data_IF_822985115741
#
_entry.id   IF_822985115741
#
_cell.length_a   1.000
_cell.length_b   1.000
_cell.length_c   1.000
_cell.angle_alpha   90.00
_cell.angle_beta   90.00
_cell.angle_gamma   90.00
#
_symmetry.space_group_name_H-M   'P 1'
#
loop_
_entity.id
_entity.type
_entity.pdbx_description
1 polymer ?
#
# COMPACT_ATOMS: atom_id res chain seq x y z
N UNK A 1 -6.76 -2.82 43.31
CA UNK A 1 -6.41 -3.46 42.40
C UNK A 1 -6.68 -1.83 40.87
N UNK A 2 -8.26 -2.15 40.93
CA UNK A 2 -8.81 -0.63 39.90
C UNK A 2 -7.80 0.61 40.00
N UNK A 3 -7.42 1.11 41.00
CA UNK A 3 -7.64 2.16 41.18
C UNK A 3 -5.77 2.61 40.58
N UNK A 4 -4.56 1.29 40.69
CA UNK A 4 -3.66 1.40 40.00
C UNK A 4 -3.59 1.13 38.44
N UNK A 5 -4.17 0.42 38.05
CA UNK A 5 -4.77 0.58 37.11
C UNK A 5 -5.33 1.69 36.02
N UNK A 6 -6.21 2.63 37.21
CA UNK A 6 -6.81 3.26 36.09
C UNK A 6 -5.11 4.51 35.93
N UNK A 7 -4.78 4.51 37.10
CA UNK A 7 -3.60 5.40 37.38
C UNK A 7 -2.19 4.85 36.21
N UNK A 8 -2.25 3.76 35.82
CA UNK A 8 -1.52 3.32 34.43
C UNK A 8 -1.92 3.58 33.23
N UNK A 9 -3.34 3.98 33.49
CA UNK A 9 -3.26 4.21 31.64
C UNK A 9 -3.52 5.78 31.88
N UNK A 10 -3.26 6.48 32.63
CA UNK A 10 -3.04 7.84 32.60
C UNK A 10 -1.62 8.10 32.61
N UNK A 11 -0.57 7.24 32.88
CA UNK A 11 1.04 7.88 32.38
C UNK A 11 0.90 7.73 30.73
N UNK A 12 2.27 8.45 30.57
CA UNK A 12 2.64 8.60 29.01
C UNK A 12 2.34 7.85 28.02
N UNK A 13 3.23 6.37 28.56
CA UNK A 13 3.00 4.94 28.14
C UNK A 13 1.86 4.19 27.97
N UNK A 14 0.80 4.73 28.89
CA UNK A 14 -0.50 3.91 29.14
C UNK A 14 -1.42 4.84 27.71
N UNK A 15 -1.08 6.27 27.93
CA UNK A 15 -1.81 6.75 26.44
C UNK A 15 -1.51 6.87 25.78
N UNK A 16 -0.27 6.67 25.36
CA UNK A 16 0.42 5.93 24.13
C UNK A 16 -0.16 5.00 23.30
N UNK A 17 -0.02 3.84 24.74
CA UNK A 17 -1.24 2.94 23.94
C UNK A 17 -2.38 2.53 23.76
N UNK A 18 -3.06 3.25 24.95
CA UNK A 18 -4.94 3.38 23.87
C UNK A 18 -4.71 4.34 23.09
N UNK A 19 -4.04 5.17 22.56
CA UNK A 19 -3.98 6.22 21.13
C UNK A 19 -3.57 4.91 20.19
N UNK A 20 -2.61 4.07 20.46
CA UNK A 20 -2.08 2.88 19.46
C UNK A 20 -2.92 2.33 19.46
N UNK A 21 -4.16 1.19 19.99
CA UNK A 21 -4.66 0.51 20.07
C UNK A 21 -6.27 1.45 19.50
N UNK A 22 -6.62 2.50 19.33
CA UNK A 22 -7.41 3.07 18.62
C UNK A 22 -7.27 3.54 16.76
N UNK A 23 -5.77 3.61 17.07
CA UNK A 23 -5.31 3.50 15.39
C UNK A 23 -5.56 2.39 14.80
N UNK A 24 -5.74 1.30 15.69
CA UNK A 24 -5.42 -0.48 14.73
C UNK A 24 -6.89 -0.69 14.74
N UNK A 25 -7.67 -0.31 15.74
CA UNK A 25 -9.17 -0.10 15.71
C UNK A 25 -9.67 0.47 14.18
N UNK A 26 -9.33 1.88 14.28
CA UNK A 26 -9.55 2.25 12.85
C UNK A 26 -9.43 1.62 11.44
N UNK A 27 -7.80 1.29 11.50
CA UNK A 27 -7.27 0.88 9.99
C UNK A 27 -7.86 -0.66 10.21
N UNK A 28 -8.90 -1.26 11.11
CA UNK A 28 -9.69 -2.33 10.99
C UNK A 28 -11.00 -1.96 10.19
N UNK A 29 -11.38 -1.31 10.89
CA UNK A 29 -12.66 -0.23 10.30
C UNK A 29 -12.45 -0.29 8.99
N UNK A 30 -11.15 0.46 8.38
CA UNK A 30 -10.90 0.52 7.15
C UNK A 30 -11.08 -0.74 6.80
N UNK A 31 -9.80 -1.24 6.17
CA UNK A 31 -10.34 -2.93 6.11
C UNK A 31 -11.12 -3.56 6.21
N UNK A 32 -12.53 -3.55 7.02
CA UNK A 32 -13.80 -3.85 6.39
C UNK A 32 -14.72 -3.20 6.01
N UNK A 33 -14.43 -2.22 5.49
CA UNK A 33 -15.04 -0.91 4.49
C UNK A 33 -14.58 -1.33 2.95
N UNK A 34 -13.21 -1.62 2.92
CA UNK A 34 -12.07 -2.01 1.97
C UNK A 34 -12.90 -3.46 1.29
N UNK A 35 -13.27 -3.99 2.31
CA UNK A 35 -13.89 -5.54 2.00
C UNK A 35 -14.86 -5.88 1.97
N UNK A 36 -15.98 -4.90 2.43
CA UNK A 36 -17.31 -4.85 2.28
C UNK A 36 -17.55 -3.79 0.71
N UNK A 37 -16.51 -3.00 0.20
CA UNK A 37 -16.53 -2.50 -0.90
C UNK A 37 -16.59 -2.70 -2.00
N UNK A 38 -15.33 -3.76 -1.64
CA UNK A 38 -14.65 -4.46 -3.04
C UNK A 38 -15.54 -6.42 -2.39
N UNK A 39 -16.33 -6.46 -2.17
CA UNK A 39 -17.05 -7.73 -1.78
C UNK A 39 -17.27 -8.56 -2.94
N UNK A 40 -17.65 -8.44 -4.03
CA UNK A 40 -17.63 -9.23 -5.59
C UNK A 40 -16.11 -9.60 -5.83
N UNK A 41 -14.84 -9.05 -5.48
CA UNK A 41 -14.01 -9.53 -6.13
C UNK A 41 -13.10 -10.67 -5.18
N UNK A 42 -13.44 -10.88 -3.96
CA UNK A 42 -12.82 -11.83 -2.70
C UNK A 42 -14.09 -12.91 -2.35
N UNK A 43 -15.06 -12.97 -3.15
CA UNK A 43 -16.09 -14.09 -3.15
C UNK A 43 -16.04 -14.60 -1.40
N UNK A 44 -16.29 -15.83 -1.14
CA UNK A 44 -16.89 -16.67 0.67
C UNK A 44 -15.60 -16.67 1.06
N UNK A 45 -15.02 -15.86 2.56
CA UNK A 45 -13.99 -16.23 3.07
C UNK A 45 -14.34 -17.17 4.57
N UNK A 46 -13.67 -18.22 4.51
CA UNK A 46 -13.79 -18.82 5.69
C UNK A 46 -13.23 -18.20 7.05
N UNK A 47 -13.89 -19.07 7.89
CA UNK A 47 -13.30 -19.12 9.34
C UNK A 47 -11.73 -19.48 9.39
N UNK A 48 -10.90 -20.09 8.59
CA UNK A 48 -10.10 -20.01 8.84
C UNK A 48 -8.73 -19.15 7.90
N UNK A 49 -9.22 -18.99 6.79
CA UNK A 49 -9.05 -17.76 5.97
C UNK A 49 -8.44 -16.58 6.70
N UNK A 50 -9.77 -15.85 7.46
CA UNK A 50 -10.21 -14.64 7.92
C UNK A 50 -8.86 -14.61 8.91
N UNK A 51 -8.38 -15.93 9.99
CA UNK A 51 -7.21 -15.93 11.38
C UNK A 51 -6.31 -15.85 10.29
N UNK A 52 -5.96 -16.18 9.39
CA UNK A 52 -4.49 -15.91 8.52
C UNK A 52 -4.52 -14.95 8.01
N UNK A 53 -5.39 -13.93 6.99
CA UNK A 53 -5.61 -12.17 6.70
C UNK A 53 -5.78 -11.73 7.88
N UNK A 54 -5.94 -11.80 9.21
CA UNK A 54 -5.97 -10.90 10.21
C UNK A 54 -4.60 -11.03 10.57
N UNK A 55 -4.12 -12.04 11.06
CA UNK A 55 -2.89 -12.38 11.52
C UNK A 55 -1.75 -11.69 10.20
N UNK A 56 -1.67 -11.64 8.80
CA UNK A 56 -1.24 -10.79 8.20
C UNK A 56 -1.46 -9.40 8.04
N UNK A 57 -2.86 -9.12 8.44
CA UNK A 57 -3.04 -7.34 8.49
C UNK A 57 -2.34 -7.00 9.69
N UNK A 58 -2.33 -7.52 10.85
CA UNK A 58 -1.32 -6.88 11.95
C UNK A 58 0.00 -6.36 11.43
N UNK A 59 0.26 -7.48 10.92
CA UNK A 59 1.67 -6.79 10.39
C UNK A 59 2.02 -6.01 9.91
N UNK A 60 0.69 -5.90 8.75
CA UNK A 60 1.30 -4.66 7.98
C UNK A 60 0.47 -3.16 8.30
N UNK A 61 -0.16 -3.58 9.36
CA UNK A 61 -0.69 -2.30 9.91
C UNK A 61 -0.14 -1.83 11.41
N UNK A 62 1.32 -2.89 11.52
CA UNK A 62 2.25 -2.21 12.44
C UNK A 62 2.94 -1.65 11.65
N UNK A 63 3.43 -1.81 10.48
CA UNK A 63 4.33 -1.22 9.55
C UNK A 63 3.74 0.05 8.89
N UNK A 64 2.36 -0.07 8.53
CA UNK A 64 1.70 1.09 8.58
C UNK A 64 1.93 2.27 9.72
N UNK A 65 1.07 2.12 10.36
CA UNK A 65 1.53 2.64 12.04
C UNK A 65 2.79 3.54 12.49
N UNK A 66 3.73 2.52 12.59
CA UNK A 66 5.07 2.93 12.62
C UNK A 66 5.61 4.34 11.35
N UNK A 67 5.34 3.73 10.29
CA UNK A 67 5.88 4.61 9.30
C UNK A 67 4.81 6.16 9.37
N UNK A 68 4.26 5.58 9.74
CA UNK A 68 3.00 7.04 9.45
C UNK A 68 3.41 7.80 11.12
N UNK A 69 3.10 7.24 12.29
CA UNK A 69 3.23 7.50 13.89
C UNK A 69 4.48 7.22 14.47
N UNK A 70 5.63 7.00 13.71
CA UNK A 70 6.78 6.62 14.63
C UNK A 70 7.28 7.81 15.16
N UNK A 71 6.87 8.66 14.65
CA UNK A 71 7.62 10.35 15.17
C UNK A 71 6.95 10.40 16.38
N UNK A 72 5.13 10.72 16.21
CA UNK A 72 4.44 10.77 17.44
C UNK A 72 4.72 9.79 18.20
N UNK A 73 5.31 8.84 18.28
CA UNK A 73 5.87 7.57 19.15
C UNK A 73 6.37 8.20 20.26
N UNK A 74 7.54 8.62 19.44
CA UNK A 74 9.12 9.11 19.83
C UNK A 74 8.59 10.65 20.66
N UNK A 75 7.94 11.50 20.06
CA UNK A 75 7.30 12.49 20.79
C UNK A 75 6.15 12.37 21.97
N UNK A 76 5.69 11.60 21.80
CA UNK A 76 4.49 11.24 23.67
C UNK A 76 5.50 10.50 23.99
N UNK A 77 6.95 10.08 24.05
CA UNK A 77 7.69 9.46 25.26
C UNK A 77 9.11 9.88 25.61
N UNK A 78 8.99 11.03 24.92
CA UNK A 78 10.16 12.37 25.18
C UNK A 78 10.12 12.59 26.47
N UNK A 79 11.43 12.37 26.99
CA UNK A 79 11.81 12.01 28.96
C UNK A 79 12.22 13.85 29.44
N UNK A 80 11.65 14.66 28.68
CA UNK A 80 11.43 15.81 28.61
C UNK A 80 10.07 17.25 29.43
N UNK A 81 10.31 17.52 29.95
CA UNK A 81 9.08 18.37 31.39
C UNK A 81 8.39 18.95 30.07
N UNK A 82 8.62 19.37 28.73
CA UNK A 82 8.45 20.00 27.59
C UNK A 82 7.06 19.38 27.31
N UNK A 83 6.86 18.15 27.18
CA UNK A 83 5.41 17.29 27.16
C UNK A 83 4.41 17.51 28.28
N UNK A 84 4.85 18.10 29.39
CA UNK A 84 3.78 18.69 30.21
C UNK A 84 3.42 20.23 29.53
N UNK A 85 3.61 20.88 28.79
CA UNK A 85 3.20 22.26 28.16
C UNK A 85 2.39 22.06 27.38
N UNK A 86 1.43 23.13 27.69
CA UNK A 86 0.03 23.11 26.68
C UNK A 86 0.35 23.21 25.46
N UNK A 87 0.95 23.78 24.94
CA UNK A 87 1.30 24.00 22.99
C UNK A 87 2.01 22.65 22.66
N UNK A 88 3.22 21.82 23.28
CA UNK A 88 3.37 20.52 23.01
C UNK A 88 2.84 19.64 22.74
N UNK A 89 1.61 19.56 23.67
CA UNK A 89 0.41 18.65 23.83
C UNK A 89 -0.78 19.37 22.60
N UNK A 90 -0.89 20.11 21.97
CA UNK A 90 -1.75 20.82 21.18
C UNK A 90 -1.12 20.35 19.70
N UNK A 91 0.66 20.43 19.24
CA UNK A 91 1.31 19.98 18.65
C UNK A 91 1.24 18.45 17.92
N UNK A 92 1.53 18.12 19.03
CA UNK A 92 1.60 16.43 19.46
C UNK A 92 -0.26 15.88 18.67
N UNK A 93 -0.76 16.42 19.48
CA UNK A 93 -2.48 16.42 18.65
C UNK A 93 -2.55 16.54 17.75
N UNK A 94 -2.47 17.64 16.84
CA UNK A 94 -2.52 18.53 15.80
C UNK A 94 -1.88 17.17 14.71
N UNK A 95 -0.46 16.71 14.70
CA UNK A 95 0.30 15.85 14.18
C UNK A 95 -0.61 14.74 14.38
N UNK A 96 -1.03 14.17 15.29
CA UNK A 96 -1.66 12.80 15.57
C UNK A 96 -3.30 12.69 14.15
N UNK A 97 -4.18 13.60 14.46
CA UNK A 97 -5.27 13.98 13.89
C UNK A 97 -5.25 14.14 12.27
N UNK A 98 -3.99 15.08 12.04
CA UNK A 98 -3.79 15.30 10.72
C UNK A 98 -2.79 13.99 9.71
N UNK A 99 -2.38 13.70 10.42
CA UNK A 99 -1.80 12.58 10.02
C UNK A 99 -2.58 11.38 9.57
N UNK A 100 -3.35 10.86 10.66
CA UNK A 100 -4.55 9.84 11.08
C UNK A 100 -5.27 9.89 9.76
N UNK A 101 -5.76 11.38 9.90
CA UNK A 101 -6.79 11.66 8.84
C UNK A 101 -6.15 11.49 8.00
N UNK A 102 -5.70 11.51 7.37
CA UNK A 102 -5.02 11.51 6.02
C UNK A 102 -4.56 10.30 5.37
N UNK A 103 -4.20 9.18 6.93
CA UNK A 103 -4.35 7.79 6.57
C UNK A 103 -5.31 6.88 6.27
N UNK A 104 -6.72 7.44 6.84
CA UNK A 104 -8.06 7.11 6.88
C UNK A 104 -8.53 7.54 5.31
N UNK A 105 -8.32 8.51 4.75
CA UNK A 105 -8.57 9.04 3.49
C UNK A 105 -7.87 8.21 2.36
N UNK A 106 -6.36 7.90 2.85
CA UNK A 106 -5.84 7.56 1.62
C UNK A 106 -6.81 6.13 1.99
N UNK A 107 -6.59 4.62 2.85
CA UNK A 107 -7.49 3.62 2.82
C UNK A 107 -9.01 3.52 2.40
N UNK A 108 -10.11 5.10 2.20
CA UNK A 108 -11.01 4.81 1.85
C UNK A 108 -10.57 5.29 0.26
N UNK A 109 -10.08 5.78 0.00
CA UNK A 109 -9.91 6.59 -1.72
C UNK A 109 -9.39 5.01 -2.64
N UNK A 110 -8.36 4.46 -1.87
CA UNK A 110 -7.79 3.07 -2.08
C UNK A 110 -8.98 1.88 -2.80
N UNK A 111 -10.01 2.01 -1.35
CA UNK A 111 -11.07 0.99 -1.93
C UNK A 111 -11.96 1.34 -3.01
N UNK A 112 -11.88 3.15 -3.53
CA UNK A 112 -12.92 3.35 -4.72
C UNK A 112 -11.67 2.68 -6.04
N UNK A 113 -10.19 3.01 -5.59
CA UNK A 113 -10.00 3.29 -6.45
C UNK A 113 -9.32 1.22 -6.92
N UNK A 114 -9.43 0.88 -6.28
CA UNK A 114 -9.22 -1.00 -6.13
C UNK A 114 -10.01 -1.48 -6.97
N UNK A 115 -11.37 -1.37 -6.90
CA UNK A 115 -12.67 -1.34 -7.45
C UNK A 115 -12.07 -1.52 -9.12
N UNK A 116 -11.88 -0.64 -9.34
CA UNK A 116 -11.39 -0.51 -11.33
C UNK A 116 -9.98 -0.93 -11.56
N UNK A 117 -9.06 -0.75 -10.87
CA UNK A 117 -7.84 -0.85 -10.97
C UNK A 117 -7.36 -2.45 -10.65
N UNK A 118 -8.39 -3.00 -9.43
CA UNK A 118 -7.72 -4.11 -8.73
C UNK A 118 -6.62 -4.28 -8.44
N UNK A 119 -5.55 -2.74 -8.69
CA UNK A 119 -4.26 -3.01 -7.41
C UNK A 119 -4.88 -2.27 -6.50
N UNK A 120 -3.70 -2.55 -5.16
CA UNK A 120 -3.51 -1.68 -4.38
C UNK A 120 -3.04 -0.02 -4.80
N UNK A 121 -3.46 1.29 -4.56
CA UNK A 121 -2.48 2.30 -4.38
C UNK A 121 -1.21 2.53 -4.08
N UNK A 122 -0.33 3.06 -4.99
CA UNK A 122 1.14 3.02 -4.70
C UNK A 122 0.89 4.46 -4.80
N UNK A 123 2.72 4.52 -4.09
CA UNK A 123 3.16 5.88 -4.69
C UNK A 123 3.27 6.09 -6.35
N UNK A 124 3.66 5.57 -6.98
CA UNK A 124 3.85 5.47 -8.33
C UNK A 124 2.49 6.45 -8.84
N UNK A 125 1.53 5.77 -8.44
CA UNK A 125 0.69 6.47 -9.17
C UNK A 125 0.07 8.04 -8.72
N UNK A 126 0.72 8.31 -7.57
CA UNK A 126 0.72 9.92 -6.95
C UNK A 126 1.34 10.82 -8.10
N UNK A 127 2.17 10.62 -8.47
CA UNK A 127 3.40 10.88 -9.33
C UNK A 127 2.77 10.89 -10.85
N UNK A 128 2.69 10.08 -11.16
CA UNK A 128 2.43 9.31 -12.66
C UNK A 128 0.82 10.89 -12.81
N UNK A 129 0.40 11.85 -12.03
CA UNK A 129 -0.64 12.30 -12.77
C UNK A 129 -0.74 14.19 -12.92
N UNK A 130 0.02 13.50 -14.38
CA UNK A 130 0.26 14.69 -15.14
C UNK A 130 -1.45 14.85 -16.27
N UNK A 131 -2.14 15.18 -15.41
CA UNK A 131 -3.49 15.07 -15.96
C UNK A 131 -3.96 16.76 -14.57
N UNK A 132 -4.40 17.49 -16.20
CA UNK A 132 -4.77 19.10 -15.95
C UNK A 132 -5.98 19.07 -15.44
N UNK A 133 -7.02 17.81 -15.22
CA UNK A 133 -8.12 17.34 -14.86
C UNK A 133 -8.32 16.61 -13.16
N UNK A 134 -6.78 16.50 -12.66
CA UNK A 134 -7.09 15.45 -11.28
C UNK A 134 -7.75 16.18 -10.58
N UNK A 135 -7.30 17.09 -10.10
CA UNK A 135 -8.78 17.87 -8.88
C UNK A 135 -10.21 18.00 -9.42
N UNK A 136 -10.33 17.78 -10.52
CA UNK A 136 -12.34 17.79 -11.02
C UNK A 136 -12.23 15.95 -10.45
N UNK A 137 -11.30 15.42 -11.12
CA UNK A 137 -11.46 14.34 -10.99
C UNK A 137 -12.02 13.53 -9.64
N UNK A 138 -10.67 13.84 -8.50
CA UNK A 138 -11.26 13.81 -7.50
C UNK A 138 -12.78 14.38 -6.59
N UNK A 139 -12.77 15.51 -7.23
CA UNK A 139 -14.46 16.30 -6.31
C UNK A 139 -15.56 15.21 -7.07
N UNK A 140 -15.11 14.82 -8.38
CA UNK A 140 -16.55 13.78 -9.11
C UNK A 140 -16.67 12.57 -8.13
N UNK A 141 -15.04 11.99 -7.63
CA UNK A 141 -15.19 10.35 -7.01
C UNK A 141 -15.67 10.91 -5.44
N UNK A 142 -15.08 11.98 -4.99
CA UNK A 142 -15.92 12.60 -3.31
C UNK A 142 -17.44 12.46 -3.82
N UNK A 143 -17.68 13.16 -4.85
CA UNK A 143 -19.49 13.59 -4.68
C UNK A 143 -20.15 11.74 -4.92
N UNK A 144 -19.44 10.88 -5.64
CA UNK A 144 -19.94 9.73 -6.41
C UNK A 144 -19.91 8.57 -4.68
N UNK A 145 -18.97 8.85 -4.01
CA UNK A 145 -18.81 8.16 -3.17
C UNK A 145 -19.19 9.07 -1.57
N UNK A 146 -19.69 9.69 -1.69
CA UNK A 146 -19.85 10.40 -0.67
C UNK A 146 -20.31 9.94 0.77
N UNK A 147 -21.18 8.71 1.18
CA UNK A 147 -20.81 7.70 2.11
C UNK A 147 -19.58 7.04 2.83
N UNK A 148 -18.57 6.96 1.82
CA UNK A 148 -16.88 6.90 2.03
C UNK A 148 -16.07 8.30 2.71
N UNK A 149 -16.97 9.74 2.30
CA UNK A 149 -16.22 10.58 2.77
C UNK A 149 -17.06 10.97 3.97
N UNK A 150 -18.58 10.45 4.47
CA UNK A 150 -19.00 10.46 5.61
C UNK A 150 -18.24 9.48 6.32
N UNK A 151 -17.68 8.42 5.89
CA UNK A 151 -17.07 7.48 7.06
C UNK A 151 -15.93 7.52 7.33
N UNK A 152 -14.95 8.48 6.42
CA UNK A 152 -13.60 9.40 6.82
C UNK A 152 -13.88 9.88 8.27
N UNK A 153 -15.20 11.26 7.93
CA UNK A 153 -15.38 12.32 8.75
C UNK A 153 -15.48 11.23 10.17
N UNK A 154 -16.24 10.66 10.23
CA UNK A 154 -16.41 9.88 11.32
C UNK A 154 -15.72 9.20 12.04
N UNK A 155 -14.82 8.15 11.41
CA UNK A 155 -13.60 7.57 12.24
C UNK A 155 -12.32 8.72 12.61
N UNK A 156 -12.48 9.82 11.69
CA UNK A 156 -11.94 10.91 12.27
C UNK A 156 -11.90 11.80 13.04
N UNK A 157 -13.61 11.62 13.22
CA UNK A 157 -13.82 12.17 14.78
C UNK A 157 -13.68 11.49 15.80
N UNK A 158 -13.86 10.20 15.59
CA UNK A 158 -13.90 8.60 16.18
C UNK A 158 -12.03 8.93 16.65
N UNK A 159 -11.32 9.44 16.14
CA UNK A 159 -9.71 9.23 16.55
C UNK A 159 -9.61 11.23 17.29
N UNK A 160 -10.36 12.09 17.13
CA UNK A 160 -10.55 13.14 17.94
C UNK A 160 -10.64 12.96 19.60
N UNK A 161 -11.70 12.38 19.37
CA UNK A 161 -12.78 11.99 20.65
C UNK A 161 -11.28 11.25 21.47
N UNK A 162 -11.47 10.06 21.04
CA UNK A 162 -10.35 8.51 21.70
C UNK A 162 -9.31 9.33 21.70
N UNK A 163 -8.79 10.27 21.32
CA UNK A 163 -6.96 10.89 21.78
C UNK A 163 -7.19 10.73 23.32
N UNK A 164 -8.33 11.74 23.57
CA UNK A 164 -8.46 11.90 25.28
C UNK A 164 -7.73 13.00 25.59
N UNK A 165 -8.09 14.26 24.92
CA UNK A 165 -6.91 15.58 25.34
C UNK A 165 -7.09 16.12 26.70
N UNK A 166 -8.32 15.45 27.38
CA UNK A 166 -8.66 16.00 28.53
C UNK A 166 -8.38 15.30 29.48
N UNK A 167 -7.85 13.97 29.24
CA UNK A 167 -6.78 13.39 30.25
C UNK A 167 -5.24 13.85 30.74
N UNK A 168 -5.66 14.49 31.89
CA UNK A 168 -4.14 15.03 32.34
C UNK A 168 -2.95 13.90 32.74
N UNK A 169 -1.71 14.00 31.83
CA UNK A 169 -1.04 12.72 31.88
C UNK A 169 -0.60 12.82 33.59
N UNK A 170 -0.15 11.87 34.59
CA UNK A 170 0.46 11.58 35.71
C UNK A 170 1.53 10.62 35.54
N UNK A 171 2.38 11.65 35.70
CA UNK A 171 3.89 10.42 35.77
C UNK A 171 3.99 9.70 37.05
N UNK A 172 4.29 8.68 37.05
CA UNK A 172 4.59 7.66 38.31
C UNK A 172 5.96 7.95 39.00
N UNK A 173 6.93 8.42 37.87
CA UNK A 173 8.29 9.42 38.33
C UNK A 173 8.24 10.57 38.29
N UNK A 174 7.75 10.88 39.66
CA UNK A 174 8.02 12.34 40.08
C UNK A 174 9.42 12.77 40.40
N UNK A 175 9.71 13.58 39.29
CA UNK A 175 11.28 14.66 40.02
C UNK A 175 12.73 14.04 39.67
N UNK A 176 13.77 14.34 39.24
CA UNK A 176 15.04 13.90 39.25
C UNK A 176 15.50 12.77 38.57
N UNK A 177 16.42 12.69 38.69
CA UNK A 177 17.44 11.07 37.74
C UNK A 177 16.59 10.31 37.46
N UNK A 178 15.55 9.51 38.57
CA UNK A 178 14.63 8.20 37.98
C UNK A 178 14.23 9.07 36.79
N UNK A 179 13.35 10.17 37.11
CA UNK A 179 12.09 10.26 35.59
C UNK A 179 13.00 10.49 34.36
N UNK A 180 14.21 10.87 34.32
CA UNK A 180 14.97 11.18 32.81
C UNK A 180 15.05 9.50 32.41
N UNK A 181 15.85 8.80 33.53
CA UNK A 181 16.67 7.33 32.89
C UNK A 181 15.34 6.46 32.98
N UNK A 182 14.39 6.58 33.18
CA UNK A 182 13.08 5.65 33.08
C UNK A 182 11.58 5.70 31.80
N UNK A 183 12.36 7.52 31.40
CA UNK A 183 11.84 7.78 30.14
C UNK A 183 12.42 7.39 29.06
N UNK A 184 13.85 7.71 29.35
CA UNK A 184 15.12 7.40 28.14
C UNK A 184 14.97 5.70 27.26
N UNK A 185 14.62 5.05 29.10
CA UNK A 185 14.61 3.84 29.10
C UNK A 185 12.97 3.03 28.06
N UNK A 186 12.06 3.88 28.51
CA UNK A 186 10.49 3.59 28.46
C UNK A 186 10.53 4.44 26.36
N UNK A 187 11.65 5.37 25.80
CA UNK A 187 11.71 5.89 24.68
C UNK A 187 12.69 4.98 23.65
N UNK A 188 13.63 4.45 24.28
CA UNK A 188 14.69 3.50 23.63
C UNK A 188 13.75 2.42 22.92
N UNK A 189 13.05 1.91 24.46
CA UNK A 189 12.17 0.26 24.03
C UNK A 189 11.15 0.49 22.80
N UNK A 190 10.37 1.79 22.70
CA UNK A 190 9.78 2.01 22.01
C UNK A 190 10.21 2.35 20.74
N UNK A 191 11.32 2.78 20.77
CA UNK A 191 12.26 3.00 19.27
C UNK A 191 12.70 1.53 18.83
N UNK A 192 12.91 0.42 19.48
CA UNK A 192 13.26 0.11 19.03
C UNK A 192 12.42 -1.61 18.36
N UNK A 193 11.32 -1.18 19.29
CA UNK A 193 9.25 -2.05 18.70
C UNK A 193 9.71 -1.46 17.18
N UNK A 194 9.74 -0.42 17.41
CA UNK A 194 9.08 0.91 16.29
C UNK A 194 9.94 0.25 14.98
N UNK A 195 11.30 -0.21 15.23
CA UNK A 195 12.06 -0.64 14.37
C UNK A 195 11.96 -2.02 13.62
N UNK A 196 11.76 -3.12 14.98
CA UNK A 196 11.13 -3.89 14.83
C UNK A 196 10.16 -3.88 14.09
N UNK A 197 8.90 -3.29 14.03
CA UNK A 197 7.23 -3.00 13.64
C UNK A 197 7.54 -3.00 12.07
N UNK A 198 8.40 -2.03 11.49
CA UNK A 198 8.97 -1.06 10.17
C UNK A 198 9.25 -2.47 9.86
N UNK A 199 10.26 -3.55 9.95
CA UNK A 199 10.74 -4.44 9.51
C UNK A 199 10.05 -5.56 9.35
N UNK A 200 8.70 -5.73 10.10
CA UNK A 200 7.93 -6.86 10.40
C UNK A 200 9.07 -8.62 10.74
N UNK A 201 9.37 -8.13 11.92
CA UNK A 201 10.16 -8.90 12.96
C UNK A 201 11.95 -8.03 13.88
N UNK A 202 12.09 -8.98 14.50
CA UNK A 202 13.20 -8.29 15.13
C UNK A 202 14.60 -9.09 15.53
N UNK A 203 14.64 -10.23 14.40
CA UNK A 203 15.74 -10.93 14.19
C UNK A 203 16.64 -10.55 13.19
N UNK A 204 18.00 -10.76 12.97
CA UNK A 204 18.86 -10.31 12.24
C UNK A 204 18.83 -10.16 10.76
N UNK A 205 18.03 -11.93 10.41
CA UNK A 205 17.95 -12.49 9.41
C UNK A 205 16.01 -11.96 8.60
N UNK A 206 15.58 -11.21 9.00
CA UNK A 206 14.46 -10.52 8.88
C UNK A 206 14.45 -9.62 7.99
N UNK A 207 14.16 -9.43 6.74
CA UNK A 207 14.09 -8.64 5.54
C UNK A 207 12.99 -7.66 5.69
N UNK A 208 13.31 -6.15 5.55
CA UNK A 208 11.95 -5.35 4.83
C UNK A 208 10.59 -6.29 4.93
N UNK A 209 9.95 -6.04 5.22
CA UNK A 209 8.25 -6.55 4.42
C UNK A 209 7.90 -5.65 3.35
N UNK A 210 7.80 -5.99 1.84
CA UNK A 210 7.25 -6.07 0.82
C UNK A 210 5.60 -5.98 0.63
N UNK A 211 5.17 -5.97 -0.19
CA UNK A 211 4.00 -6.10 -0.29
C UNK A 211 3.65 -7.17 -0.90
N UNK A 212 4.47 -7.55 -1.47
CA UNK A 212 4.28 -8.98 -2.03
C UNK A 212 4.29 -10.01 -0.60
N UNK A 213 5.08 -9.85 0.53
CA UNK A 213 5.34 -10.91 1.54
C UNK A 213 3.13 -11.00 2.16
N UNK A 214 2.61 -9.89 1.34
CA UNK A 214 0.99 -10.26 1.93
C UNK A 214 0.76 -12.00 1.27
N UNK A 215 1.28 -12.23 0.01
CA UNK A 215 0.37 -13.86 -0.39
C UNK A 215 1.51 -14.90 0.63
N UNK A 216 2.13 -14.34 1.57
CA UNK A 216 2.80 -15.67 2.71
C UNK A 216 1.53 -15.94 3.69
N UNK A 217 0.07 -15.47 3.62
CA UNK A 217 -0.93 -15.36 4.28
C UNK A 217 -2.02 -15.83 3.58
N UNK A 218 -1.88 -16.17 2.24
CA UNK A 218 -3.13 -16.33 1.51
C UNK A 218 -2.37 -17.03 0.08
N UNK A 219 -3.28 -17.76 -0.71
CA UNK A 219 -2.72 -18.18 -1.91
C UNK A 219 -3.76 -17.68 -2.91
N UNK A 220 -4.50 -16.72 -2.34
CA UNK A 220 -4.87 -16.09 -3.35
C UNK A 220 -4.53 -14.42 -3.57
N UNK A 221 -4.31 -14.28 -4.73
CA UNK A 221 -3.83 -12.91 -5.11
C UNK A 221 -4.62 -11.63 -4.93
N UNK A 222 -5.91 -11.78 -5.33
CA UNK A 222 -7.18 -11.22 -5.41
C UNK A 222 -7.15 -10.78 -3.08
N UNK A 223 -7.58 -12.22 -2.34
CA UNK A 223 -7.26 -11.54 -1.09
C UNK A 223 -5.72 -11.17 -0.62
N UNK A 224 -5.00 -11.43 -0.73
CA UNK A 224 -4.24 -10.65 -0.62
C UNK A 224 -4.04 -9.46 -0.52
N UNK A 225 -4.73 -8.60 -1.45
CA UNK A 225 -5.09 -7.20 -1.23
C UNK A 225 -5.82 -6.68 0.32
N UNK A 226 -6.89 -7.44 0.77
CA UNK A 226 -7.10 -7.13 1.85
C UNK A 226 -6.01 -7.16 3.03
N UNK A 227 -4.84 -7.97 3.27
CA UNK A 227 -4.08 -7.76 4.20
C UNK A 227 -3.27 -6.43 4.34
N UNK A 228 -2.94 -6.14 3.08
CA UNK A 228 -2.41 -5.04 2.79
C UNK A 228 -3.16 -3.78 3.45
N UNK A 229 -2.27 -2.21 4.08
CA UNK A 229 -2.92 -1.00 4.11
C UNK A 229 -2.15 0.00 3.37
N UNK A 230 -2.69 0.66 2.50
CA UNK A 230 -3.24 1.69 1.69
C UNK A 230 -1.47 2.53 2.30
N UNK A 231 -1.10 3.00 3.84
CA UNK A 231 -0.32 3.86 3.85
C UNK A 231 1.11 2.90 3.93
N UNK A 232 1.19 1.73 3.89
CA UNK A 232 1.89 0.76 3.99
C UNK A 232 2.57 0.77 2.50
N UNK A 233 1.52 0.76 1.33
CA UNK A 233 1.71 0.08 -0.22
C UNK A 233 2.41 1.59 -0.44
N UNK A 234 1.68 2.93 -0.29
CA UNK A 234 2.64 4.26 -0.65
C UNK A 234 4.09 4.51 0.02
N UNK A 235 3.80 4.59 1.08
CA UNK A 235 5.51 4.40 1.88
C UNK A 235 6.57 3.49 1.72
N UNK A 236 6.30 2.22 1.25
CA UNK A 236 7.09 1.50 0.61
C UNK A 236 7.50 1.36 -0.97
N UNK A 237 7.04 1.96 -1.71
CA UNK A 237 6.86 2.26 -3.13
C UNK A 237 7.26 3.76 -3.35
N UNK A 238 6.91 4.58 -2.51
CA UNK A 238 8.10 5.86 -2.66
C UNK A 238 9.79 5.53 -3.47
N UNK A 239 9.91 5.76 -4.33
CA UNK A 239 11.68 5.58 -4.58
C UNK A 239 11.67 4.68 -5.28
N UNK A 240 10.79 3.39 -5.18
CA UNK A 240 11.13 2.31 -6.32
C UNK A 240 10.64 2.28 -7.80
N UNK A 241 10.65 3.56 -7.97
CA UNK A 241 10.34 3.56 -9.45
C UNK A 241 9.85 2.65 -10.68
N UNK A 242 8.23 3.03 -10.52
CA UNK A 242 7.33 2.02 -11.24
C UNK A 242 7.62 1.94 -12.98
N UNK A 243 8.36 3.03 -13.19
CA UNK A 243 8.63 3.10 -14.50
C UNK A 243 10.44 2.47 -15.01
N UNK A 244 10.19 1.64 -16.23
CA UNK A 244 11.23 0.90 -16.87
C UNK A 244 12.46 2.56 -16.58
N UNK A 245 13.20 1.85 -15.88
CA UNK A 245 14.85 3.28 -16.16
C UNK A 245 15.27 2.84 -17.04
N UNK A 246 15.39 3.37 -18.34
CA UNK A 246 16.02 3.35 -19.06
C UNK A 246 17.36 5.05 -19.28
N UNK A 247 18.11 3.85 -19.98
CA UNK A 247 19.27 4.68 -20.24
C UNK A 247 19.26 5.65 -21.31
N UNK A 248 19.40 7.04 -21.76
CA UNK A 248 18.90 8.02 -22.90
C UNK A 248 20.60 7.53 -23.30
N UNK A 249 20.41 6.90 -24.52
CA UNK A 249 21.38 7.16 -25.49
C UNK A 249 21.56 8.13 -26.34
N UNK A 250 20.43 8.62 -26.41
CA UNK A 250 20.27 9.42 -27.90
C UNK A 250 19.21 10.53 -27.31
N UNK A 251 19.83 12.04 -27.95
CA UNK A 251 18.46 13.07 -27.84
C UNK A 251 17.03 12.49 -28.72
N UNK A 252 15.85 13.16 -28.06
CA UNK A 252 14.70 13.04 -29.03
C UNK A 252 15.15 13.09 -30.90
N UNK A 253 15.77 14.50 -30.61
CA UNK A 253 15.80 14.90 -32.05
C UNK A 253 16.60 14.02 -32.76
N UNK A 254 17.72 13.25 -32.20
CA UNK A 254 18.67 12.18 -32.55
C UNK A 254 18.10 10.96 -33.04
N UNK A 255 17.36 10.27 -32.09
CA UNK A 255 16.33 9.13 -32.16
C UNK A 255 15.24 9.20 -32.84
N UNK A 256 14.22 10.22 -33.35
CA UNK A 256 13.63 10.42 -34.37
C UNK A 256 13.88 10.14 -35.93
N UNK A 257 15.58 11.24 -36.04
CA UNK A 257 16.44 11.04 -37.36
C UNK A 257 16.60 9.94 -37.67
N UNK A 258 17.08 8.97 -36.52
CA UNK A 258 17.98 7.60 -36.80
C UNK A 258 16.46 6.10 -36.69
N UNK A 259 15.74 6.50 -35.91
CA UNK A 259 14.04 5.56 -36.45
C UNK A 259 12.76 6.44 -36.14
N UNK A 260 12.29 5.72 -37.04
CA UNK A 260 10.63 6.20 -36.74
C UNK A 260 9.93 5.05 -36.21
N UNK A 261 9.17 4.80 -35.32
CA UNK A 261 8.17 3.92 -34.93
C UNK A 261 7.05 3.80 -36.17
N UNK A 262 6.60 4.99 -36.88
CA UNK A 262 5.55 5.04 -37.79
C UNK A 262 5.98 4.81 -38.96
N UNK A 263 5.28 3.65 -39.35
CA UNK A 263 5.95 3.29 -41.16
C UNK A 263 4.74 3.49 -41.16
N UNK A 264 4.95 4.35 -42.46
CA UNK A 264 3.68 4.25 -43.77
C UNK A 264 3.81 2.98 -44.78
N UNK A 265 3.30 2.50 -45.38
CA UNK A 265 3.27 1.62 -46.53
C UNK A 265 3.22 2.33 -47.59
N UNK A 266 4.53 2.01 -48.31
CA UNK A 266 4.39 2.06 -49.57
C UNK A 266 2.79 2.48 -50.43
N UNK A 267 2.44 3.19 -51.24
CA UNK A 267 1.10 3.38 -52.12
C UNK A 267 0.96 1.78 -52.44
N UNK A 268 1.58 1.07 -53.11
CA UNK A 268 1.67 0.38 -53.37
C UNK A 268 1.26 -1.29 -52.35
N UNK A 269 1.25 -0.88 -51.31
CA UNK A 269 1.30 -2.13 -50.46
C UNK A 269 0.10 -2.07 -49.68
N UNK A 270 -1.00 -0.89 -49.95
CA UNK A 270 -2.06 -0.58 -48.96
C UNK A 270 -2.80 -1.84 -49.46
N UNK A 271 -3.52 -2.30 -48.12
CA UNK A 271 -4.68 -3.23 -48.47
C UNK A 271 -5.62 -2.69 -47.80
N UNK A 272 -6.74 -2.54 -48.40
CA UNK A 272 -8.18 -2.36 -48.55
C UNK A 272 -8.86 -3.75 -47.20
N UNK A 273 -8.41 -2.44 -46.22
CA UNK A 273 -9.23 -3.21 -45.37
C UNK A 273 -11.11 -3.23 -44.64
N UNK A 274 -11.13 -2.31 -45.57
CA UNK A 274 -13.24 -2.36 -45.35
C UNK A 274 -13.59 -3.52 -45.18
N UNK A 275 -14.73 -3.87 -44.18
CA UNK A 275 -15.50 -5.05 -44.46
C UNK A 275 -14.24 -6.46 -43.99
N UNK A 276 -13.16 -5.85 -43.52
CA UNK A 276 -12.37 -6.99 -42.60
C UNK A 276 -12.33 -6.98 -41.19
N UNK A 277 -12.35 -8.07 -40.22
CA UNK A 277 -12.08 -8.19 -39.05
C UNK A 277 -10.21 -8.04 -38.85
N UNK A 278 -10.26 -7.91 -37.81
CA UNK A 278 -8.81 -7.35 -37.49
C UNK A 278 -8.14 -7.99 -35.93
N UNK A 279 -7.97 -8.92 -36.01
CA UNK A 279 -7.41 -10.01 -34.52
C UNK A 279 -6.54 -9.65 -34.25
N UNK A 280 -5.95 -9.12 -33.08
CA UNK A 280 -4.23 -9.46 -32.73
C UNK A 280 -4.16 -9.82 -31.31
N UNK A 281 -3.54 -11.34 -31.22
CA UNK A 281 -3.15 -11.57 -30.38
C UNK A 281 -1.64 -11.49 -29.83
N UNK A 282 -1.62 -10.95 -28.65
CA UNK A 282 -0.46 -11.05 -27.56
C UNK A 282 -0.18 -11.97 -26.65
N UNK A 283 0.92 -12.74 -27.39
CA UNK A 283 1.22 -13.88 -26.38
C UNK A 283 2.24 -13.59 -25.49
N UNK A 284 2.27 -14.00 -24.01
CA UNK A 284 3.05 -13.23 -22.88
C UNK A 284 4.37 -14.54 -22.77
N UNK A 285 5.12 -14.36 -22.61
CA UNK A 285 6.42 -16.21 -22.57
C UNK A 285 6.33 -16.85 -23.54
N UNK A 286 5.88 -16.45 -25.27
CA UNK A 286 5.98 -17.60 -25.90
C UNK A 286 7.23 -18.04 -26.82
N UNK A 287 7.94 -18.58 -26.64
CA UNK A 287 9.22 -18.75 -27.11
C UNK A 287 9.05 -19.04 -28.60
N UNK A 288 9.74 -18.53 -29.40
CA UNK A 288 9.99 -19.49 -30.97
C UNK A 288 10.24 -20.89 -30.73
N UNK A 289 11.07 -21.41 -29.73
CA UNK A 289 10.93 -22.65 -29.58
C UNK A 289 9.88 -23.78 -29.60
N UNK A 290 8.80 -22.90 -29.19
CA UNK A 290 7.05 -23.80 -29.51
C UNK A 290 6.39 -24.07 -30.80
N UNK A 291 7.34 -23.63 -32.09
CA UNK A 291 7.08 -23.62 -32.84
C UNK A 291 7.63 -24.00 -33.87
N UNK A 292 7.61 -25.32 -34.59
CA UNK A 292 8.22 -26.32 -35.78
C UNK A 292 8.16 -25.27 -36.85
N UNK A 293 7.41 -24.33 -36.83
CA UNK A 293 7.69 -23.55 -38.21
C UNK A 293 8.74 -22.04 -37.71
N UNK A 294 8.67 -21.46 -36.53
CA UNK A 294 9.91 -20.83 -36.73
C UNK A 294 11.08 -21.37 -36.01
N UNK A 295 11.28 -23.22 -35.86
CA UNK A 295 12.28 -23.30 -35.28
C UNK A 295 12.24 -24.70 -35.77
N UNK A 296 12.28 -24.90 -36.92
CA UNK A 296 12.59 -25.90 -37.78
C UNK A 296 13.71 -26.83 -37.59
N UNK A 297 14.99 -26.04 -37.12
CA UNK A 297 16.14 -26.79 -36.19
C UNK A 297 15.93 -27.74 -35.33
N UNK A 298 14.79 -27.22 -34.42
CA UNK A 298 14.61 -28.39 -32.81
C UNK A 298 14.01 -29.37 -33.80
N UNK A 299 12.87 -29.66 -34.77
CA UNK A 299 12.16 -30.26 -34.87
C UNK A 299 12.73 -31.40 -36.32
N UNK A 300 13.66 -31.02 -37.16
CA UNK A 300 13.94 -32.09 -37.61
C UNK A 300 13.97 -33.75 -38.01
N UNK A 301 14.65 -33.97 -36.95
CA UNK A 301 14.67 -35.75 -36.35
C UNK A 301 13.66 -35.87 -35.07
N UNK A 302 12.33 -34.51 -34.98
CA UNK A 302 11.86 -35.53 -33.72
C UNK A 302 10.10 -35.60 -34.32
N UNK A 303 9.71 -36.75 -34.09
CA UNK A 303 8.50 -36.48 -34.30
C UNK A 303 7.12 -36.31 -33.97
N UNK A 304 7.53 -35.14 -33.22
CA UNK A 304 6.82 -34.13 -32.74
C UNK A 304 6.80 -32.89 -34.19
N UNK A 305 5.51 -32.70 -34.08
CA UNK A 305 5.66 -31.66 -35.13
C UNK A 305 5.77 -29.72 -34.52
N UNK A 306 6.33 -29.56 -33.74
CA UNK A 306 6.02 -28.92 -32.29
C UNK A 306 4.77 -28.49 -31.61
N UNK A 307 4.68 -27.35 -30.34
CA UNK A 307 3.80 -27.79 -29.27
C UNK A 307 2.64 -26.55 -30.00
N UNK A 308 2.91 -26.29 -30.70
CA UNK A 308 1.99 -25.00 -31.34
C UNK A 308 1.13 -25.07 -32.89
N UNK A 309 0.64 -26.85 -33.49
CA UNK A 309 0.69 -27.46 -34.66
C UNK A 309 -0.44 -25.87 -35.19
N UNK A 310 -1.21 -26.01 -34.69
CA UNK A 310 -2.84 -24.94 -34.69
C UNK A 310 -2.18 -23.56 -35.38
N UNK A 311 -1.18 -22.85 -34.39
CA UNK A 311 -0.77 -21.47 -35.04
C UNK A 311 0.41 -21.38 -35.90
N UNK A 312 0.86 -22.61 -36.05
CA UNK A 312 1.81 -22.69 -36.70
C UNK A 312 0.99 -22.81 -38.72
N UNK A 313 0.01 -23.43 -38.44
CA UNK A 313 -0.58 -23.91 -39.48
C UNK A 313 -1.22 -22.34 -40.05
N UNK A 314 -1.88 -21.63 -39.16
CA UNK A 314 -2.21 -20.11 -39.03
C UNK A 314 -1.64 -19.43 -39.65
N UNK A 315 -0.07 -18.94 -39.30
CA UNK A 315 0.78 -18.47 -39.87
C UNK A 315 1.37 -18.48 -41.74
N UNK A 316 1.30 -20.53 -41.05
CA UNK A 316 1.30 -20.38 -43.03
C UNK A 316 0.49 -20.03 -44.21
N UNK A 317 -0.92 -20.02 -43.17
CA UNK A 317 -1.97 -19.65 -44.65
C UNK A 317 -2.21 -18.42 -44.34
N UNK A 318 -2.05 -17.41 -43.32
CA UNK A 318 -2.70 -16.22 -42.74
C UNK A 318 -1.73 -15.28 -44.08
#
# INVERSE_FOLDING_TARGET
MFPLIKRLFRTPAGLLVRRIVLLYVVLALCRVAFGVYNAPTFGGITWSELRQLLAGSLLFDTASVVYADGLFVLLSLLPLHLRERGWYRNITFGYYVAVNSLVVALNLADAVYFRYTQKRFTADEIFFADNDNTLQLIGTFMAENWYLVLLWVLLTALLVRGYGRRIREESLLRGGWPYYVGGTIALLLAAGLCLGGARGGFTRMTRPITLSNATLYTSDNARANLILSNPFCILRTIGSGGGLSYRKYFSAEELDARFTPVHQPADSAAVDLQGRNVVLFIMESMSAEHSALLRPDLYADRPQKGFTPFLDSLMQNG
#
